data_IF_780460438829
#
_entry.id   IF_780460438829
#
_cell.length_a   1.000
_cell.length_b   1.000
_cell.length_c   1.000
_cell.angle_alpha   90.00
_cell.angle_beta   90.00
_cell.angle_gamma   90.00
#
_symmetry.space_group_name_H-M   'P 1'
#
loop_
_entity.id
_entity.type
_entity.pdbx_description
1 polymer ?
#
# COMPACT_ATOMS: atom_id res chain seq x y z
N UNK A 1 13.33 19.05 -26.98
CA UNK A 1 13.03 18.07 -26.88
C UNK A 1 14.02 17.36 -26.61
N UNK A 2 14.22 16.54 -24.91
CA UNK A 2 15.38 15.72 -25.03
C UNK A 2 14.55 14.97 -23.98
N UNK A 3 14.38 13.67 -24.53
CA UNK A 3 13.87 12.07 -24.05
C UNK A 3 14.74 11.69 -22.90
N UNK A 4 13.86 12.27 -21.68
CA UNK A 4 14.72 11.92 -20.43
C UNK A 4 14.46 10.10 -20.42
N UNK A 5 15.27 9.51 -20.39
CA UNK A 5 14.98 7.96 -19.96
C UNK A 5 15.14 7.77 -18.80
N UNK A 6 13.79 6.83 -18.98
CA UNK A 6 13.17 6.31 -17.49
C UNK A 6 13.82 5.99 -16.34
N UNK A 7 14.03 6.97 -15.02
CA UNK A 7 14.59 6.27 -14.19
C UNK A 7 13.60 5.62 -13.08
N UNK A 8 12.72 4.99 -13.67
CA UNK A 8 11.07 4.68 -12.51
C UNK A 8 11.11 4.64 -11.11
N UNK A 9 11.36 5.76 -10.45
CA UNK A 9 11.52 5.85 -8.80
C UNK A 9 10.18 5.47 -8.49
N UNK A 10 9.50 4.10 -8.16
CA UNK A 10 8.74 3.58 -7.67
C UNK A 10 9.40 3.37 -6.10
N UNK A 11 8.85 4.36 -5.45
CA UNK A 11 8.72 4.58 -3.84
C UNK A 11 7.68 3.54 -3.27
N UNK A 12 7.68 2.35 -3.47
CA UNK A 12 6.73 1.73 -2.23
C UNK A 12 6.77 1.76 -1.24
N UNK A 13 5.90 2.70 -0.34
CA UNK A 13 5.54 1.88 0.82
C UNK A 13 3.72 2.69 0.93
N UNK A 14 3.35 1.19 0.84
CA UNK A 14 1.77 0.94 0.95
C UNK A 14 1.50 1.28 -0.66
N UNK A 15 1.01 0.10 -1.15
CA UNK A 15 0.08 0.16 -2.68
C UNK A 15 0.27 -1.34 -3.49
N UNK A 16 -0.71 -1.92 -3.49
CA UNK A 16 -1.10 -3.24 -3.74
C UNK A 16 0.33 -3.42 -5.13
N UNK A 17 1.05 -4.62 -5.23
CA UNK A 17 1.20 -5.53 -6.45
C UNK A 17 0.23 -6.35 -6.89
N UNK A 18 -1.02 -5.61 -7.60
CA UNK A 18 -2.07 -5.96 -8.48
C UNK A 18 -1.25 -5.67 -9.52
N UNK A 19 -0.44 -6.47 -10.42
CA UNK A 19 -0.39 -6.77 -11.98
C UNK A 19 -1.41 -7.05 -12.55
N UNK A 20 -1.80 -6.12 -13.39
CA UNK A 20 -2.89 -6.21 -14.36
C UNK A 20 -2.71 -7.89 -15.36
N UNK A 21 -3.45 -8.72 -15.40
CA UNK A 21 -3.08 -9.67 -16.55
C UNK A 21 -2.56 -9.50 -17.90
N UNK A 22 -1.24 -9.97 -18.30
CA UNK A 22 -0.26 -9.98 -19.20
C UNK A 22 0.13 -8.61 -20.04
N UNK A 23 1.38 -8.48 -19.74
CA UNK A 23 2.57 -8.14 -20.85
C UNK A 23 3.97 -8.09 -19.80
N UNK A 24 4.61 -8.93 -20.46
CA UNK A 24 6.08 -8.51 -19.97
C UNK A 24 6.77 -8.85 -18.66
N UNK A 25 7.58 -10.05 -18.58
CA UNK A 25 8.38 -10.19 -17.30
C UNK A 25 8.99 -9.15 -17.15
N UNK A 26 8.84 -8.06 -16.32
CA UNK A 26 9.54 -7.11 -14.83
C UNK A 26 9.39 -8.39 -13.78
N UNK A 27 10.61 -9.17 -13.47
CA UNK A 27 10.62 -10.05 -12.56
C UNK A 27 11.22 -9.07 -11.34
N UNK A 28 10.82 -8.25 -10.31
CA UNK A 28 10.85 -7.91 -9.64
C UNK A 28 12.07 -8.51 -8.58
N UNK A 29 13.04 -8.85 -8.47
CA UNK A 29 14.27 -9.78 -7.66
C UNK A 29 13.50 -8.91 -6.47
N UNK A 30 12.88 -9.59 -5.39
CA UNK A 30 12.85 -9.41 -4.06
C UNK A 30 14.07 -9.65 -3.48
N UNK A 31 14.76 -8.98 -3.36
CA UNK A 31 15.79 -8.88 -2.68
C UNK A 31 16.22 -8.31 -0.96
N UNK A 32 15.06 -9.52 -0.30
CA UNK A 32 14.98 -9.69 1.08
C UNK A 32 16.24 -10.08 1.42
N UNK A 33 17.03 -9.90 2.52
CA UNK A 33 17.45 -10.31 3.69
C UNK A 33 16.86 -10.39 4.71
N UNK A 34 15.74 -11.51 4.61
CA UNK A 34 15.33 -11.94 5.83
C UNK A 34 14.42 -13.15 5.79
N UNK A 35 15.01 -14.36 5.28
CA UNK A 35 15.13 -15.73 5.09
C UNK A 35 13.59 -16.19 4.87
N UNK A 36 12.75 -15.45 4.28
CA UNK A 36 11.12 -16.03 4.23
C UNK A 36 11.01 -16.29 2.62
N UNK A 37 10.81 -17.63 2.33
CA UNK A 37 10.43 -18.65 1.39
C UNK A 37 9.60 -17.00 0.52
N UNK A 38 9.84 -17.48 -0.53
CA UNK A 38 8.78 -16.86 -1.89
C UNK A 38 7.13 -17.16 -2.23
N UNK A 39 6.36 -16.74 -2.53
CA UNK A 39 5.48 -17.34 -2.50
C UNK A 39 5.40 -18.72 -3.49
N UNK A 40 5.68 -19.05 -4.45
CA UNK A 40 5.84 -20.35 -5.02
C UNK A 40 6.64 -21.57 -4.40
N UNK A 41 7.03 -20.67 -3.34
CA UNK A 41 8.00 -21.79 -2.95
C UNK A 41 7.47 -22.43 -1.56
N UNK A 42 6.36 -21.92 -0.92
CA UNK A 42 5.17 -22.21 -0.04
C UNK A 42 4.79 -23.20 -0.47
N UNK A 43 4.22 -24.50 0.49
CA UNK A 43 3.40 -25.37 0.59
C UNK A 43 2.01 -25.15 1.46
N UNK A 44 1.11 -25.51 0.31
CA UNK A 44 0.17 -25.32 1.09
C UNK A 44 -0.42 -26.76 1.79
N UNK A 45 -0.87 -26.83 2.98
CA UNK A 45 -1.79 -27.71 3.91
C UNK A 45 -3.36 -27.38 4.05
N UNK A 46 -3.94 -28.94 4.45
CA UNK A 46 -5.56 -28.62 4.50
C UNK A 46 -5.26 -28.53 5.97
N UNK A 47 -6.45 -27.54 6.29
CA UNK A 47 -6.93 -27.31 7.73
C UNK A 47 -8.17 -28.01 7.80
N UNK A 48 -8.66 -28.42 8.97
CA UNK A 48 -9.71 -29.20 9.56
C UNK A 48 -10.93 -27.38 9.30
N UNK A 49 -12.02 -27.52 8.96
CA UNK A 49 -13.33 -26.70 8.88
C UNK A 49 -13.37 -25.91 10.47
N UNK A 50 -13.03 -26.41 11.75
CA UNK A 50 -13.02 -25.57 12.77
C UNK A 50 -12.22 -24.91 13.46
N UNK A 51 -10.83 -25.17 12.74
CA UNK A 51 -9.37 -24.65 12.46
C UNK A 51 -9.70 -23.28 11.76
N UNK A 52 -10.30 -23.55 10.78
CA UNK A 52 -10.52 -22.34 10.07
C UNK A 52 -11.80 -20.73 10.50
N UNK A 53 -12.59 -21.35 10.89
CA UNK A 53 -13.99 -21.37 11.71
C UNK A 53 -13.01 -20.11 13.05
N UNK A 54 -11.52 -20.61 13.16
CA UNK A 54 -11.20 -20.10 14.24
C UNK A 54 -10.39 -18.17 14.12
N UNK A 55 -10.37 -18.63 12.70
CA UNK A 55 -9.33 -17.37 11.73
C UNK A 55 -10.51 -16.36 11.60
N UNK A 56 -11.75 -17.04 11.22
CA UNK A 56 -12.82 -16.29 10.21
C UNK A 56 -12.70 -14.79 11.53
N UNK A 57 -13.04 -13.43 10.72
CA UNK A 57 -13.06 -12.49 11.45
C UNK A 57 -12.98 -11.06 10.62
N UNK A 58 -12.87 -9.62 11.33
CA UNK A 58 -12.77 -8.64 11.34
C UNK A 58 -11.47 -7.98 11.55
N UNK A 59 -10.12 -7.89 11.11
CA UNK A 59 -8.93 -7.27 11.01
C UNK A 59 -8.72 -6.38 11.53
N UNK A 60 -8.55 -5.72 12.07
CA UNK A 60 -8.03 -3.79 12.00
C UNK A 60 -6.42 -3.61 12.19
N UNK A 61 -6.13 -3.08 10.92
CA UNK A 61 -4.47 -2.69 10.50
C UNK A 61 -4.48 -1.41 11.14
N UNK A 62 -5.20 -0.35 10.90
CA UNK A 62 -5.39 0.95 10.93
C UNK A 62 -6.99 1.85 10.80
N UNK A 63 -7.44 2.68 11.39
CA UNK A 63 -8.88 3.34 11.75
C UNK A 63 -9.03 3.39 10.10
N UNK A 64 -8.54 3.19 8.67
CA UNK A 64 -9.06 2.70 7.79
C UNK A 64 -8.94 1.32 7.05
N UNK A 65 -8.21 0.63 7.41
CA UNK A 65 -7.54 -0.65 6.94
C UNK A 65 -7.83 -1.87 8.09
N UNK A 66 -8.52 -2.69 7.09
CA UNK A 66 -8.67 -3.85 7.56
C UNK A 66 -8.90 -5.61 7.05
N UNK A 67 -8.77 -6.25 7.49
CA UNK A 67 -9.10 -7.48 6.97
C UNK A 67 -9.70 -8.35 6.99
N UNK A 68 -10.69 -8.26 6.16
CA UNK A 68 -11.93 -9.59 6.14
C UNK A 68 -11.48 -10.72 6.16
N UNK A 69 -11.52 -11.51 7.18
CA UNK A 69 -11.27 -13.07 6.70
C UNK A 69 -12.67 -13.86 6.83
N UNK A 70 -12.87 -14.15 5.73
CA UNK A 70 -14.38 -15.42 5.78
C UNK A 70 -13.74 -17.04 5.27
N UNK A 71 -14.56 -17.72 5.94
CA UNK A 71 -14.43 -19.13 5.37
C UNK A 71 -15.64 -19.35 4.46
N UNK A 72 -15.13 -20.10 3.36
CA UNK A 72 -15.60 -20.34 2.26
C UNK A 72 -15.59 -21.98 1.77
N UNK A 73 -16.06 -22.89 2.61
CA UNK A 73 -16.36 -24.05 2.34
C UNK A 73 -14.83 -24.49 3.47
N UNK A 74 -14.32 -25.15 2.49
CA UNK A 74 -12.89 -25.44 3.16
C UNK A 74 -11.33 -24.32 3.21
N UNK A 75 -11.65 -23.55 2.02
CA UNK A 75 -10.84 -22.47 2.33
C UNK A 75 -11.11 -20.88 2.97
N UNK A 76 -10.20 -20.41 3.27
CA UNK A 76 -10.06 -19.14 3.81
C UNK A 76 -9.81 -17.71 2.59
N UNK A 77 -10.83 -16.64 2.41
CA UNK A 77 -10.49 -15.79 1.79
C UNK A 77 -10.76 -14.68 2.17
N UNK A 78 -9.86 -13.49 2.59
CA UNK A 78 -8.80 -12.61 2.78
C UNK A 78 -9.33 -11.24 1.70
N UNK A 79 -9.92 -10.25 2.57
CA UNK A 79 -10.26 -8.99 1.63
C UNK A 79 -9.32 -8.00 2.33
N UNK A 80 -8.96 -7.08 1.85
CA UNK A 80 -8.24 -5.90 2.55
C UNK A 80 -9.42 -5.14 2.08
N UNK A 81 -9.30 -3.74 2.80
CA UNK A 81 -10.54 -2.54 2.36
C UNK A 81 -9.62 -1.82 1.04
N UNK A 82 -10.71 -2.00 0.49
CA UNK A 82 -10.50 -1.00 -1.08
C UNK A 82 -10.06 -1.97 -2.10
N UNK A 83 -9.76 -3.66 -1.79
CA UNK A 83 -9.22 -4.48 -2.56
C UNK A 83 -9.79 -5.78 -2.83
N UNK A 84 -9.85 -6.00 -4.16
CA UNK A 84 -10.69 -8.03 -3.75
C UNK A 84 -10.29 -8.65 -2.96
N UNK A 85 -11.36 -9.86 -2.81
CA UNK A 85 -11.15 -10.82 -1.52
C UNK A 85 -10.17 -11.89 -2.72
N UNK A 86 -9.20 -12.53 -1.96
CA UNK A 86 -8.53 -13.53 -2.15
C UNK A 86 -8.11 -14.79 -1.83
N UNK A 87 -7.71 -15.97 -1.75
CA UNK A 87 -7.83 -16.79 -1.16
C UNK A 87 -6.20 -16.69 -0.22
N UNK A 88 -6.26 -17.17 1.17
CA UNK A 88 -5.31 -17.28 2.03
C UNK A 88 -5.23 -19.06 2.17
N UNK A 89 -3.80 -19.74 1.78
CA UNK A 89 -3.63 -20.62 1.75
C UNK A 89 -2.45 -21.08 2.96
N UNK A 90 -3.23 -22.24 3.62
CA UNK A 90 -2.62 -22.21 5.61
C UNK A 90 -0.89 -22.94 5.04
N UNK A 91 -0.06 -22.48 5.35
CA UNK A 91 1.69 -23.19 5.33
C UNK A 91 1.73 -24.06 6.55
N UNK A 92 1.18 -23.21 7.85
CA UNK A 92 1.03 -24.21 8.96
C UNK A 92 -0.54 -23.59 9.92
N UNK A 93 -0.83 -24.09 10.75
CA UNK A 93 -2.07 -24.20 11.33
C UNK A 93 -2.36 -22.96 11.56
N UNK A 94 -1.85 -21.72 11.77
CA UNK A 94 -1.73 -20.34 12.11
C UNK A 94 -1.00 -19.26 11.35
N UNK A 95 -0.46 -20.05 10.19
CA UNK A 95 -0.32 -18.73 9.23
C UNK A 95 -0.47 -19.36 7.73
N UNK A 96 -1.12 -18.09 7.50
CA UNK A 96 -1.19 -18.52 6.08
C UNK A 96 0.00 -17.44 4.82
N UNK A 97 -0.95 -17.68 3.70
CA UNK A 97 0.13 -16.84 2.42
C UNK A 97 -0.82 -16.95 1.30
N UNK A 98 -0.74 -15.71 0.49
CA UNK A 98 -1.13 -15.27 -0.59
C UNK A 98 0.12 -15.90 -1.42
N UNK A 99 -0.77 -16.41 -2.76
CA UNK A 99 -0.20 -16.95 -4.18
C UNK A 99 -0.08 -15.63 -4.58
N UNK A 100 -0.54 -14.78 -4.79
CA UNK A 100 -0.69 -13.72 -5.60
C UNK A 100 0.49 -12.55 -5.37
N UNK A 101 0.51 -12.75 -4.22
CA UNK A 101 1.49 -11.89 -3.45
C UNK A 101 2.82 -12.12 -2.80
N UNK A 102 3.62 -11.48 -2.62
CA UNK A 102 4.80 -11.46 -1.34
C UNK A 102 4.28 -11.09 0.24
N UNK A 103 2.86 -12.03 0.32
CA UNK A 103 2.64 -11.76 1.96
C UNK A 103 1.96 -12.62 2.80
N UNK A 104 2.11 -12.27 3.89
CA UNK A 104 1.60 -13.62 5.09
C UNK A 104 1.14 -13.27 6.12
N UNK A 105 -0.26 -13.79 6.84
CA UNK A 105 -0.82 -13.65 7.29
C UNK A 105 -0.97 -14.72 8.82
N UNK A 106 -0.18 -14.29 10.39
CA UNK A 106 -0.09 -15.28 11.19
C UNK A 106 -1.19 -14.47 11.75
N UNK A 107 -1.89 -15.64 12.72
CA UNK A 107 -2.87 -15.75 13.73
C UNK A 107 -1.77 -15.86 15.09
N UNK A 108 -2.02 -15.06 16.07
CA UNK A 108 -1.41 -15.11 17.22
C UNK A 108 -2.41 -15.13 18.48
N UNK A 109 -2.25 -15.92 19.24
CA UNK A 109 -2.62 -16.15 21.20
C UNK A 109 -4.54 -16.76 21.04
N UNK A 110 -4.25 -17.97 19.76
CA UNK A 110 -5.53 -18.37 19.59
C UNK A 110 -6.31 -17.71 19.00
N UNK A 111 -5.99 -16.77 17.78
CA UNK A 111 -6.82 -15.81 17.17
C UNK A 111 -7.47 -15.09 17.57
N UNK A 112 -6.94 -14.33 18.73
CA UNK A 112 -7.24 -12.93 19.21
C UNK A 112 -6.60 -11.90 18.59
N UNK A 113 -5.30 -11.98 18.42
CA UNK A 113 -4.20 -10.90 17.13
C UNK A 113 -3.88 -12.06 15.88
N UNK A 114 -3.19 -10.49 15.53
CA UNK A 114 -2.91 -11.53 13.87
C UNK A 114 -1.66 -10.21 13.56
N UNK A 115 -0.77 -11.00 12.87
CA UNK A 115 0.09 -9.84 12.03
C UNK A 115 0.25 -10.15 10.36
N UNK A 116 0.35 -8.98 9.78
CA UNK A 116 0.55 -8.94 8.26
C UNK A 116 1.95 -9.04 8.16
N UNK A 117 2.35 -10.32 7.32
CA UNK A 117 3.98 -9.87 7.16
C UNK A 117 4.14 -9.23 5.37
N UNK A 118 4.66 -8.40 5.49
CA UNK A 118 4.61 -7.16 3.82
C UNK A 118 5.61 -6.84 3.68
N UNK A 119 6.27 -6.56 3.13
CA UNK A 119 7.52 -5.76 2.07
C UNK A 119 8.41 -5.90 3.84
N UNK A 120 8.91 -6.82 4.10
CA UNK A 120 9.58 -7.29 5.04
C UNK A 120 9.58 -6.46 6.36
N UNK A 121 8.38 -5.88 7.13
CA UNK A 121 8.03 -5.61 8.19
C UNK A 121 6.64 -6.38 8.23
N UNK A 122 6.19 -6.48 9.77
CA UNK A 122 5.19 -6.88 10.47
C UNK A 122 3.81 -5.74 10.89
N UNK A 123 3.32 -5.38 10.89
CA UNK A 123 1.95 -5.02 10.67
C UNK A 123 1.16 -5.87 11.74
N UNK A 124 0.76 -5.20 13.14
CA UNK A 124 -0.13 -5.80 14.05
C UNK A 124 -1.82 -5.73 13.88
N UNK A 125 -2.81 -6.50 13.33
CA UNK A 125 -3.42 -6.96 13.63
C UNK A 125 -4.36 -6.96 14.52
N UNK A 126 -5.66 -6.40 14.92
CA UNK A 126 -6.84 -6.81 16.62
C UNK A 126 -7.85 -7.15 15.71
N UNK A 127 -8.53 -8.17 16.56
CA UNK A 127 -9.51 -8.31 16.10
C UNK A 127 -10.61 -7.58 16.71
N UNK A 128 -11.54 -7.19 15.85
CA UNK A 128 -12.81 -5.90 16.26
C UNK A 128 -13.97 -6.72 15.44
N UNK A 129 -15.01 -5.80 15.91
CA UNK A 129 -16.15 -6.43 14.98
C UNK A 129 -16.60 -5.70 13.69
N UNK A 130 -17.41 -6.34 12.98
CA UNK A 130 -17.42 -6.48 11.66
C UNK A 130 -17.85 -4.82 10.85
N UNK A 131 -18.85 -4.40 11.65
CA UNK A 131 -19.30 -3.24 11.47
C UNK A 131 -18.25 -1.79 11.24
N UNK A 132 -17.05 -2.03 12.23
CA UNK A 132 -15.97 -1.40 11.57
C UNK A 132 -15.58 -0.97 10.56
N UNK A 133 -14.88 -2.30 9.72
CA UNK A 133 -14.65 -2.94 8.51
C UNK A 133 -15.78 -1.67 7.53
N UNK A 134 -16.90 -2.30 7.86
CA UNK A 134 -18.47 -1.87 6.87
C UNK A 134 -18.25 -0.34 6.69
N UNK A 135 -18.15 -0.01 7.94
CA UNK A 135 -18.23 1.99 7.98
C UNK A 135 -17.20 2.09 7.50
N UNK A 136 -15.69 1.97 7.78
CA UNK A 136 -14.35 1.96 6.68
C UNK A 136 -14.34 1.84 5.17
N UNK A 137 -15.01 1.12 4.83
CA UNK A 137 -15.55 0.55 3.31
C UNK A 137 -16.51 1.03 2.84
N UNK A 138 -17.36 1.68 3.67
CA UNK A 138 -18.59 2.78 3.32
C UNK A 138 -18.21 3.90 3.32
N UNK A 139 -16.93 4.45 3.94
CA UNK A 139 -16.40 6.28 3.67
C UNK A 139 -15.22 6.03 2.81
N UNK A 140 -14.81 4.88 2.57
CA UNK A 140 -13.95 5.17 0.87
C UNK A 140 -14.49 4.79 -0.25
N UNK A 141 -16.07 4.36 -0.25
CA UNK A 141 -17.13 4.64 -1.39
C UNK A 141 -16.87 5.67 -1.59
N UNK A 142 -17.82 6.46 -0.61
CA UNK A 142 -18.46 7.85 -0.27
C UNK A 142 -17.50 8.82 -0.88
N UNK A 143 -15.78 8.51 -0.69
CA UNK A 143 -14.69 9.01 -1.16
C UNK A 143 -14.82 9.29 -2.97
N UNK A 144 -14.59 7.98 -3.13
CA UNK A 144 -14.71 7.84 -4.53
C UNK A 144 -16.00 8.09 -5.49
N UNK A 145 -16.87 7.93 -4.73
CA UNK A 145 -18.22 8.57 -5.22
C UNK A 145 -18.02 9.96 -5.52
N UNK A 146 -17.69 10.41 -4.83
CA UNK A 146 -17.50 12.20 -4.32
C UNK A 146 -16.52 12.55 -5.03
N UNK A 147 -14.81 11.99 -5.30
CA UNK A 147 -14.47 12.29 -5.97
C UNK A 147 -13.53 13.08 -5.04
N UNK A 148 -13.66 13.11 -3.72
CA UNK A 148 -12.66 14.30 -2.61
C UNK A 148 -11.75 13.50 -2.13
N UNK A 149 -10.89 14.60 -2.27
CA UNK A 149 -9.38 14.32 -1.36
C UNK A 149 -9.15 14.16 -0.19
N UNK A 150 -8.82 13.50 0.69
CA UNK A 150 -8.90 13.62 1.99
C UNK A 150 -7.85 14.55 2.24
N UNK A 151 -8.73 15.61 3.50
CA UNK A 151 -8.48 17.06 4.25
C UNK A 151 -7.01 16.86 4.45
N UNK A 152 -6.15 17.92 3.44
CA UNK A 152 -4.84 17.99 3.92
C UNK A 152 -3.99 17.22 2.64
N UNK A 153 -4.01 16.62 2.18
CA UNK A 153 -3.69 15.51 1.45
C UNK A 153 -2.86 16.73 0.30
N UNK A 154 -3.42 17.83 -0.52
CA UNK A 154 -3.12 18.17 -1.03
C UNK A 154 -1.67 19.23 0.20
N UNK A 155 -2.02 19.77 0.87
CA UNK A 155 -0.86 20.31 1.57
C UNK A 155 0.21 19.44 2.03
N UNK A 156 0.10 18.30 2.29
CA UNK A 156 0.93 17.19 2.45
C UNK A 156 2.30 17.14 1.36
N UNK A 157 0.98 16.77 0.43
CA UNK A 157 2.11 16.66 -0.78
C UNK A 157 2.78 18.03 -1.27
N UNK A 158 2.59 19.13 -1.08
CA UNK A 158 2.90 20.31 -1.38
C UNK A 158 4.63 20.27 -0.58
N UNK A 159 4.12 20.14 0.85
CA UNK A 159 5.02 20.64 1.36
C UNK A 159 6.47 19.36 1.79
N UNK A 160 5.98 18.24 1.07
CA UNK A 160 6.91 16.76 0.46
C UNK A 160 7.66 17.21 -0.98
N UNK A 161 7.02 18.20 -1.83
CA UNK A 161 7.60 18.19 -3.21
C UNK A 161 8.42 19.26 -3.13
N UNK A 162 8.24 20.25 -1.77
CA UNK A 162 8.96 21.65 -1.77
C UNK A 162 10.29 21.00 -0.96
N UNK A 163 10.03 20.18 -0.07
CA UNK A 163 11.07 19.61 0.86
C UNK A 163 11.74 18.53 -0.16
N UNK A 164 11.62 18.22 -0.83
CA UNK A 164 12.99 17.07 -2.68
C UNK A 164 13.24 18.30 -3.16
N UNK A 165 12.55 19.20 -3.46
CA UNK A 165 13.98 20.53 -4.28
C UNK A 165 14.46 20.83 -3.39
N UNK A 166 14.26 21.07 -2.40
CA UNK A 166 14.76 22.08 -1.58
C UNK A 166 16.59 21.24 -0.57
N UNK A 167 16.25 19.89 -0.95
CA UNK A 167 16.60 19.29 -0.37
C UNK A 167 16.81 19.07 1.12
N UNK A 168 15.61 19.21 1.97
CA UNK A 168 14.82 19.51 3.39
C UNK A 168 13.67 18.72 3.61
N UNK A 169 13.95 17.36 3.28
CA UNK A 169 12.39 16.85 3.33
C UNK A 169 12.80 16.74 5.01
N UNK A 170 10.69 16.55 5.09
CA UNK A 170 11.09 16.94 6.51
C UNK A 170 9.88 15.20 6.89
N UNK A 171 11.37 14.07 7.21
CA UNK A 171 10.89 12.77 7.63
C UNK A 171 10.14 13.08 8.98
N UNK A 172 9.55 13.80 9.81
CA UNK A 172 9.19 13.89 10.70
C UNK A 172 7.37 13.71 10.41
N UNK A 173 7.35 14.04 8.89
CA UNK A 173 5.85 14.08 8.24
C UNK A 173 5.26 13.07 7.54
N UNK A 174 6.28 12.00 7.88
CA UNK A 174 6.09 10.78 6.68
C UNK A 174 6.15 9.39 7.77
N UNK A 175 4.99 8.51 7.37
CA UNK A 175 5.33 7.62 8.59
C UNK A 175 6.69 6.70 8.63
N UNK A 176 7.35 6.08 8.89
CA UNK A 176 8.51 5.14 8.97
C UNK A 176 8.71 4.55 8.24
N UNK A 177 7.91 4.15 7.50
CA UNK A 177 8.21 2.89 6.33
C UNK A 177 8.53 3.87 5.11
N UNK A 178 7.46 5.18 5.42
CA UNK A 178 7.70 5.92 3.90
C UNK A 178 9.10 6.99 4.28
N UNK A 179 9.51 7.32 5.37
CA UNK A 179 10.85 7.88 5.26
C UNK A 179 11.76 7.23 5.19
N UNK A 180 12.24 5.52 5.41
CA UNK A 180 13.25 4.72 5.01
C UNK A 180 13.09 4.39 3.80
N UNK A 181 11.83 4.03 2.78
CA UNK A 181 12.04 4.36 1.12
C UNK A 181 12.60 5.69 0.84
N UNK A 182 12.13 6.72 1.45
CA UNK A 182 12.81 7.78 0.39
C UNK A 182 14.11 8.23 1.16
N UNK A 183 14.57 7.82 1.93
CA UNK A 183 15.78 7.93 2.09
C UNK A 183 16.77 6.90 0.97
N UNK A 184 16.42 5.68 1.04
CA UNK A 184 16.74 4.90 0.13
C UNK A 184 17.12 5.46 -1.71
N UNK A 185 15.71 6.17 -1.34
CA UNK A 185 16.09 6.80 -3.00
C UNK A 185 16.48 8.37 -3.40
N UNK A 186 16.64 8.61 -2.36
CA UNK A 186 17.47 10.01 -2.04
C UNK A 186 18.06 10.64 -3.35
N UNK A 187 18.87 9.96 -3.34
CA UNK A 187 19.80 10.34 -4.62
C UNK A 187 19.09 10.60 -5.79
N UNK A 188 18.72 9.36 -6.10
CA UNK A 188 17.64 9.70 -7.87
C UNK A 188 16.54 10.05 -7.44
N UNK A 189 15.83 11.06 -6.67
CA UNK A 189 14.51 12.05 -6.10
C UNK A 189 15.34 13.00 -6.60
N UNK A 190 16.74 13.47 -5.78
CA UNK A 190 17.26 14.64 -6.34
C UNK A 190 17.38 14.85 -7.72
N UNK A 191 17.97 13.78 -8.48
CA UNK A 191 18.15 14.05 -9.64
C UNK A 191 17.36 14.38 -10.72
N UNK A 192 15.63 13.55 -10.40
CA UNK A 192 14.36 14.05 -10.96
C UNK A 192 13.79 15.60 -10.31
N UNK A 193 14.08 15.52 -9.45
CA UNK A 193 13.35 17.08 -9.22
C UNK A 193 14.24 18.18 -9.87
N UNK A 194 15.89 18.11 -9.74
CA UNK A 194 16.57 18.84 -10.42
C UNK A 194 15.92 19.69 -12.55
N UNK A 195 15.86 17.66 -12.70
CA UNK A 195 15.09 17.74 -14.18
C UNK A 195 14.25 18.60 -13.98
N UNK A 196 12.81 18.33 -13.48
CA UNK A 196 11.89 19.13 -13.57
C UNK A 196 11.37 20.66 -13.46
N UNK A 197 12.91 20.78 -12.05
CA UNK A 197 12.22 22.27 -12.02
C UNK A 197 11.22 22.64 -11.02
N UNK A 198 11.02 23.54 -10.82
CA UNK A 198 9.71 24.34 -9.67
C UNK A 198 8.52 23.91 -9.98
N UNK A 199 7.57 23.68 -8.97
CA UNK A 199 6.39 23.02 -9.19
C UNK A 199 5.22 24.43 -9.30
N UNK A 200 4.50 24.63 -10.20
CA UNK A 200 4.42 25.43 -10.57
C UNK A 200 2.53 25.59 -10.46
N UNK A 201 1.84 24.46 -10.90
CA UNK A 201 0.42 24.16 -10.64
C UNK A 201 0.37 22.82 -9.80
N UNK A 202 -0.83 22.82 -8.55
CA UNK A 202 -1.45 21.02 -8.14
C UNK A 202 -2.64 21.36 -8.91
N UNK A 203 -3.35 20.47 -9.37
CA UNK A 203 -4.83 20.00 -10.01
C UNK A 203 -5.21 18.30 -9.63
N UNK A 204 -6.17 18.60 -8.43
CA UNK A 204 -6.36 17.48 -8.12
C UNK A 204 -7.36 16.92 -9.37
N UNK A 205 -7.14 15.55 -9.43
CA UNK A 205 -7.50 14.45 -10.35
C UNK A 205 -8.77 13.68 -9.88
N UNK A 206 -8.43 12.78 -9.08
CA UNK A 206 -9.38 11.69 -8.43
C UNK A 206 -8.96 11.11 -7.29
N UNK A 207 -9.45 10.18 -6.71
CA UNK A 207 -9.69 9.37 -6.15
C UNK A 207 -9.93 8.00 -6.55
N UNK A 208 -8.81 7.28 -6.53
CA UNK A 208 -8.87 5.92 -6.67
C UNK A 208 -9.20 4.96 -6.07
N UNK A 209 -9.64 3.60 -6.52
CA UNK A 209 -10.04 2.88 -5.71
C UNK A 209 -9.86 1.94 -4.50
N UNK A 210 -8.51 2.54 -4.38
CA UNK A 210 -7.87 2.11 -2.60
C UNK A 210 -7.96 3.38 -2.06
N UNK A 211 -8.89 4.99 -2.21
CA UNK A 211 -8.77 6.20 -1.36
C UNK A 211 -7.66 6.68 -1.39
N UNK A 212 -6.30 6.53 -2.56
CA UNK A 212 -5.32 7.32 -2.69
C UNK A 212 -5.63 8.53 -3.71
N UNK A 213 -5.23 9.45 -3.39
CA UNK A 213 -5.94 10.94 -3.78
C UNK A 213 -4.87 10.93 -5.21
N UNK A 214 -5.22 11.42 -6.33
CA UNK A 214 -4.33 11.75 -7.45
C UNK A 214 -4.36 13.68 -7.33
N UNK A 215 -3.00 13.67 -8.17
CA UNK A 215 -2.96 15.11 -8.04
C UNK A 215 -1.73 15.09 -9.48
N UNK A 216 -2.37 15.64 -10.38
CA UNK A 216 -1.66 16.28 -11.33
C UNK A 216 -1.00 17.43 -11.02
N UNK A 217 0.14 17.33 -11.08
CA UNK A 217 1.51 18.46 -10.82
C UNK A 217 2.36 18.98 -11.80
N UNK A 218 1.99 20.14 -12.39
CA UNK A 218 3.05 20.69 -13.54
C UNK A 218 4.23 20.97 -12.42
N UNK A 219 5.29 20.64 -13.27
CA UNK A 219 6.59 21.51 -12.85
C UNK A 219 6.96 22.64 -13.94
N UNK A 220 8.13 23.20 -13.78
CA UNK A 220 8.63 23.73 -15.28
C UNK A 220 9.20 23.04 -16.32
N UNK A 221 9.46 22.13 -16.25
CA UNK A 221 9.75 21.31 -17.14
C UNK A 221 9.17 20.07 -17.72
N UNK A 222 7.92 19.66 -17.21
CA UNK A 222 7.39 18.59 -17.41
C UNK A 222 6.18 18.27 -16.15
N UNK A 223 5.64 17.30 -16.05
CA UNK A 223 4.29 16.91 -15.45
C UNK A 223 4.19 15.39 -14.87
N UNK A 224 3.45 15.55 -13.73
CA UNK A 224 3.84 14.04 -13.07
C UNK A 224 2.50 14.31 -12.17
N UNK A 225 1.93 13.01 -12.15
CA UNK A 225 0.98 12.29 -11.48
C UNK A 225 1.34 12.08 -10.30
N UNK A 226 0.90 12.45 -8.99
CA UNK A 226 1.67 11.80 -7.67
C UNK A 226 0.11 11.00 -7.24
N UNK A 227 0.18 9.98 -6.57
CA UNK A 227 -0.50 9.64 -5.74
C UNK A 227 -0.20 10.04 -4.34
N UNK A 228 -1.13 9.55 -3.23
CA UNK A 228 -0.81 10.51 -1.83
C UNK A 228 -1.66 9.70 -1.28
N UNK A 229 -1.39 9.37 0.27
CA UNK A 229 -2.34 8.76 1.27
C UNK A 229 -1.86 9.40 2.53
N UNK A 230 -2.94 9.81 3.63
CA UNK A 230 -2.75 10.44 4.77
C UNK A 230 -2.52 9.10 5.31
N UNK A 231 -2.14 8.93 6.66
CA UNK A 231 -2.52 8.37 7.93
C UNK A 231 -3.15 8.87 9.03
N UNK A 232 -4.32 7.97 9.64
CA UNK A 232 -4.98 9.20 10.61
C UNK A 232 -4.49 10.41 11.43
N UNK A 233 -3.16 9.53 11.69
CA UNK A 233 -2.69 11.09 11.94
C UNK A 233 -2.14 12.25 11.78
N UNK A 234 -2.26 12.16 10.40
CA UNK A 234 -2.14 13.37 9.43
C UNK A 234 -0.62 13.25 8.42
N UNK A 235 -0.05 12.70 8.93
CA UNK A 235 1.28 11.60 8.19
C UNK A 235 1.16 11.49 6.86
N UNK A 236 2.25 11.06 5.90
CA UNK A 236 2.41 10.97 4.58
C UNK A 236 2.29 9.18 4.77
N UNK A 237 1.16 8.50 4.70
CA UNK A 237 1.50 7.04 4.99
C UNK A 237 1.88 6.43 3.64
N UNK A 238 1.57 6.90 2.38
CA UNK A 238 2.18 6.49 1.22
C UNK A 238 1.98 7.60 -0.10
N UNK A 239 2.82 7.48 -1.15
CA UNK A 239 3.46 8.43 -2.00
C UNK A 239 4.10 8.19 -2.87
N UNK A 240 3.69 7.70 -4.23
CA UNK A 240 4.24 7.47 -5.51
C UNK A 240 3.96 8.19 -6.52
N UNK A 241 5.32 8.04 -7.18
CA UNK A 241 4.98 9.28 -8.88
C UNK A 241 4.40 8.33 -10.06
N UNK A 242 3.45 8.71 -10.65
CA UNK A 242 3.17 8.09 -11.70
C UNK A 242 3.50 8.78 -13.03
N UNK A 243 4.44 8.22 -13.52
CA UNK A 243 4.80 8.51 -15.22
C UNK A 243 3.77 8.82 -16.07
N UNK A 244 3.45 10.26 -16.48
CA UNK A 244 3.00 10.10 -17.80
C UNK A 244 3.47 9.37 -18.71
N UNK A 245 2.85 8.59 -19.90
CA UNK A 245 3.44 7.90 -20.84
C UNK A 245 3.55 8.51 -21.73
#
# INVERSE_FOLDING_TARGET
IAALAGVSLTLTALAAQVSPPNSGTVTVESTDKAGGKKPGERVAIKLPAATLDRYSGTWKMSEQMYIDVKREGDKLMAKLTGQPSFEVFAEREDYFFWKIVDAQLEFNDGGHTAELHQFGKNFPLTRVDASEATLAQSALDARIASQTPQPGSEAALRLLLDGMMQDKIDYGSLEPLMADALRQQDGAIKQVMKQLGPVTKFTFKSVGHQGWDMYEVQHANGRINYLITLAPNGKIGGFMQMMTP
#
